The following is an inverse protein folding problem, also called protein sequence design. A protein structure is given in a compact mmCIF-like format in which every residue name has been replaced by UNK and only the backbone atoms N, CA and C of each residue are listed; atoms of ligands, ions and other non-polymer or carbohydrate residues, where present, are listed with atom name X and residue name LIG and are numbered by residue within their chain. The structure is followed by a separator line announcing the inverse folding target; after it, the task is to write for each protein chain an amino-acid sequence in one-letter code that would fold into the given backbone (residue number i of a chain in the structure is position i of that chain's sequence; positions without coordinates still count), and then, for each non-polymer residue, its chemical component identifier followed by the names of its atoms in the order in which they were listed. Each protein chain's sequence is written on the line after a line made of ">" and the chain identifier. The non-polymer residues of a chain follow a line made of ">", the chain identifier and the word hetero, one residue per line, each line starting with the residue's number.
data_IF_020040315545
#
_entry.id   IF_020040315545
#
_cell.length_a   1.000
_cell.length_b   1.000
_cell.length_c   1.000
_cell.angle_alpha   90.00
_cell.angle_beta   90.00
_cell.angle_gamma   90.00
#
_symmetry.space_group_name_H-M   'P 1'
#
loop_
_entity.id
_entity.type
_entity.pdbx_description
1 polymer ?
#
# COMPACT_ATOMS: atom_id res chain seq x y z
N UNK A 1 -10.26 26.63 -26.08
CA UNK A 1 -9.45 26.21 -24.85
C UNK A 1 -8.16 25.11 -25.64
N UNK A 2 -7.51 25.96 -25.56
CA UNK A 2 -5.78 24.54 -26.20
C UNK A 2 -5.93 23.20 -26.45
N UNK A 3 -6.26 22.25 -27.14
CA UNK A 3 -6.18 20.65 -26.93
C UNK A 3 -4.82 20.86 -26.09
N UNK A 4 -4.82 19.75 -24.63
CA UNK A 4 -3.79 19.47 -24.15
C UNK A 4 -2.82 18.14 -24.77
N UNK A 5 -1.86 18.71 -24.46
CA UNK A 5 -0.90 17.30 -25.79
C UNK A 5 -1.11 16.59 -24.92
N UNK A 6 -0.58 15.31 -25.74
CA UNK A 6 -0.31 13.67 -25.00
C UNK A 6 -1.90 13.43 -25.10
N UNK A 7 -1.57 11.88 -25.07
CA UNK A 7 -2.80 10.67 -24.73
C UNK A 7 -3.86 11.04 -23.90
N UNK A 8 -4.91 11.31 -24.09
CA UNK A 8 -5.74 11.00 -22.86
C UNK A 8 -6.10 9.75 -22.18
N UNK A 9 -5.59 10.30 -20.80
CA UNK A 9 -5.93 8.96 -19.91
C UNK A 9 -7.42 8.10 -20.24
N UNK A 10 -7.27 6.41 -19.81
CA UNK A 10 -8.45 5.84 -19.89
C UNK A 10 -9.75 6.18 -18.93
N UNK A 11 -10.80 5.82 -19.42
CA UNK A 11 -11.33 6.46 -18.19
C UNK A 11 -11.32 5.35 -16.99
N UNK A 12 -11.59 5.31 -16.06
CA UNK A 12 -11.56 4.51 -15.40
C UNK A 12 -12.40 3.12 -14.96
N UNK A 13 -13.55 3.43 -15.92
CA UNK A 13 -14.33 2.11 -16.31
C UNK A 13 -13.63 1.07 -16.93
N UNK A 14 -12.83 1.71 -18.11
CA UNK A 14 -12.04 1.02 -18.51
C UNK A 14 -10.65 0.10 -18.41
N UNK A 15 -10.61 0.23 -17.16
CA UNK A 15 -9.69 -0.27 -16.34
C UNK A 15 -9.79 -1.48 -15.75
N UNK A 16 -9.12 -2.31 -15.26
CA UNK A 16 -9.53 -3.95 -15.07
C UNK A 16 -9.45 -3.68 -13.85
N UNK A 17 -10.96 -4.48 -12.83
CA UNK A 17 -10.87 -4.31 -11.42
C UNK A 17 -9.81 -4.78 -10.51
N UNK A 18 -9.85 -4.11 -9.90
CA UNK A 18 -8.05 -4.20 -8.76
C UNK A 18 -8.98 -6.16 -7.74
N UNK A 19 -9.65 -6.15 -8.06
CA UNK A 19 -9.72 -7.96 -7.16
C UNK A 19 -9.07 -8.78 -8.47
N UNK A 20 -9.26 -7.96 -9.88
CA UNK A 20 -8.46 -9.30 -10.92
C UNK A 20 -7.52 -8.81 -11.29
N UNK A 21 -6.09 -8.00 -10.65
CA UNK A 21 -5.30 -7.86 -10.83
C UNK A 21 -4.23 -8.46 -9.84
N UNK A 22 -2.53 -8.54 -9.55
CA UNK A 22 -1.80 -8.62 -9.30
C UNK A 22 -1.98 -7.69 -7.80
N UNK A 23 -1.71 -8.37 -6.78
CA UNK A 23 -1.72 -7.27 -5.49
C UNK A 23 -0.39 -6.14 -5.54
N UNK A 24 0.81 -6.93 -5.81
CA UNK A 24 1.97 -5.93 -6.09
C UNK A 24 3.03 -7.06 -6.74
N UNK A 25 4.29 -5.83 -7.28
CA UNK A 25 5.82 -6.61 -7.24
C UNK A 25 6.59 -5.79 -6.44
N UNK A 26 7.22 -6.52 -6.21
CA UNK A 26 8.41 -5.87 -5.42
C UNK A 26 9.86 -5.44 -6.30
N UNK A 27 10.20 -4.72 -7.23
CA UNK A 27 11.71 -4.87 -7.68
C UNK A 27 12.96 -4.03 -6.82
N UNK A 28 14.15 -4.49 -7.15
CA UNK A 28 15.36 -3.65 -7.13
C UNK A 28 16.01 -4.12 -7.85
N UNK A 29 17.57 -3.34 -8.03
CA UNK A 29 18.52 -3.41 -8.41
C UNK A 29 18.12 -3.52 -9.75
N UNK A 30 17.44 -3.11 -11.09
CA UNK A 30 16.81 -2.86 -12.36
C UNK A 30 16.51 -1.51 -12.91
N UNK A 31 16.64 -2.33 -14.33
CA UNK A 31 16.28 -1.22 -15.00
C UNK A 31 14.37 -1.07 -15.77
N UNK A 32 13.71 0.21 -15.95
CA UNK A 32 12.45 -0.53 -15.73
C UNK A 32 11.81 0.81 -17.15
N UNK A 33 11.38 -0.11 -18.34
CA UNK A 33 11.26 0.18 -19.35
C UNK A 33 9.81 0.20 -20.05
N UNK A 34 9.53 0.56 -21.06
CA UNK A 34 8.42 0.34 -21.37
C UNK A 34 8.15 -0.31 -23.15
N UNK A 35 7.62 -1.76 -22.94
CA UNK A 35 7.44 -2.48 -23.74
C UNK A 35 6.05 -2.13 -24.49
N UNK A 36 5.47 -1.38 -25.65
CA UNK A 36 4.03 -1.81 -25.85
C UNK A 36 3.15 -1.39 -24.59
N UNK A 37 2.37 -2.33 -24.16
CA UNK A 37 1.44 -2.28 -23.16
C UNK A 37 1.90 -3.01 -21.93
N UNK A 38 3.28 -3.28 -21.41
CA UNK A 38 4.02 -3.95 -20.50
C UNK A 38 5.06 -3.28 -20.17
N UNK A 39 5.35 -3.08 -18.93
CA UNK A 39 6.87 -2.85 -18.27
C UNK A 39 7.52 -3.87 -18.67
N UNK A 40 9.09 -3.70 -18.78
CA UNK A 40 10.19 -4.60 -18.80
C UNK A 40 10.73 -4.17 -17.96
N UNK A 41 11.22 -5.16 -17.15
CA UNK A 41 12.30 -5.21 -15.50
C UNK A 41 13.89 -6.05 -16.40
N UNK A 42 14.74 -5.20 -16.21
CA UNK A 42 16.09 -6.07 -16.86
C UNK A 42 16.34 -5.69 -15.90
N UNK A 43 17.37 -6.68 -14.63
CA UNK A 43 18.14 -6.99 -13.96
C UNK A 43 19.43 -8.23 -14.73
N UNK A 44 20.12 -8.52 -13.71
CA UNK A 44 21.02 -9.36 -14.11
C UNK A 44 20.99 -10.68 -14.22
N UNK A 45 19.22 -11.34 -14.36
CA UNK A 45 18.73 -12.55 -14.75
C UNK A 45 18.18 -12.70 -15.69
N UNK A 46 17.99 -11.42 -16.34
CA UNK A 46 17.35 -11.47 -17.89
C UNK A 46 16.23 -10.17 -18.14
N UNK A 47 15.51 -10.23 -18.70
CA UNK A 47 14.01 -9.20 -18.97
C UNK A 47 12.86 -10.20 -18.77
N UNK A 48 12.32 -9.38 -18.01
CA UNK A 48 10.45 -9.67 -17.32
C UNK A 48 9.62 -8.99 -17.83
N UNK A 49 8.68 -9.05 -18.65
CA UNK A 49 7.78 -8.59 -19.19
C UNK A 49 6.56 -9.09 -18.56
N UNK A 50 6.34 -7.62 -17.75
CA UNK A 50 4.72 -7.43 -16.71
C UNK A 50 3.94 -6.52 -16.99
N UNK A 51 2.68 -7.31 -17.81
CA UNK A 51 1.52 -6.08 -18.50
C UNK A 51 1.06 -5.26 -17.11
N UNK A 52 0.85 -4.31 -17.46
CA UNK A 52 0.64 -2.96 -16.94
C UNK A 52 -0.79 -2.87 -16.17
N UNK A 53 -1.81 -3.67 -17.14
CA UNK A 53 -3.15 -3.36 -16.32
C UNK A 53 -3.47 -4.55 -15.68
N UNK A 54 -2.33 -5.54 -15.36
CA UNK A 54 -2.99 -6.55 -14.52
C UNK A 54 -1.88 -6.29 -13.55
N UNK A 55 -0.94 -5.47 -12.97
CA UNK A 55 -0.31 -4.71 -11.44
C UNK A 55 -1.14 -3.87 -10.70
N UNK A 56 -1.70 -3.88 -9.94
CA UNK A 56 -1.99 -3.12 -8.49
C UNK A 56 -0.87 -2.60 -7.80
N UNK A 57 -0.04 -2.67 -7.79
CA UNK A 57 1.20 -1.60 -7.40
C UNK A 57 2.83 -2.40 -7.76
N UNK A 58 3.52 -1.18 -8.17
CA UNK A 58 4.84 -1.45 -8.51
C UNK A 58 5.64 -1.32 -7.20
N UNK A 59 6.61 -1.60 -6.43
CA UNK A 59 7.22 -1.25 -5.11
C UNK A 59 8.72 -1.24 -5.95
N UNK A 60 9.22 0.10 -6.05
CA UNK A 60 10.88 -0.27 -5.99
C UNK A 60 11.64 0.33 -5.01
N UNK A 61 12.50 -0.73 -4.63
CA UNK A 61 13.44 -0.69 -3.58
C UNK A 61 14.88 -0.04 -4.57
N UNK A 62 15.51 -0.08 -3.56
CA UNK A 62 17.10 0.70 -4.28
C UNK A 62 17.65 0.22 -5.74
N UNK A 63 17.96 0.93 -6.02
CA UNK A 63 18.78 0.83 -7.51
C UNK A 63 18.13 0.55 -8.85
N UNK A 64 16.97 0.84 -8.73
CA UNK A 64 15.80 0.94 -9.76
C UNK A 64 16.51 2.32 -10.49
N UNK A 65 16.02 2.28 -11.92
CA UNK A 65 16.25 3.17 -12.51
C UNK A 65 14.51 3.08 -13.49
N UNK A 66 14.03 3.70 -13.92
CA UNK A 66 12.70 3.92 -14.64
C UNK A 66 12.42 4.84 -15.78
N UNK A 67 11.99 4.65 -16.80
CA UNK A 67 11.88 5.34 -17.52
C UNK A 67 10.38 6.48 -17.68
N UNK A 68 10.57 7.55 -18.22
CA UNK A 68 9.04 8.58 -18.28
C UNK A 68 8.12 7.60 -18.90
N UNK A 69 8.51 7.08 -20.05
CA UNK A 69 7.38 5.86 -20.59
C UNK A 69 6.66 4.21 -19.95
N UNK A 70 7.24 4.26 -18.75
CA UNK A 70 7.19 3.21 -17.79
C UNK A 70 6.19 3.90 -16.98
N UNK A 71 6.72 4.84 -16.56
CA UNK A 71 5.91 5.84 -16.14
C UNK A 71 3.92 6.06 -16.25
N UNK A 72 4.27 6.28 -17.46
CA UNK A 72 3.06 7.01 -18.07
C UNK A 72 2.12 5.40 -18.15
N UNK A 73 2.80 4.26 -19.02
CA UNK A 73 1.82 3.14 -18.59
C UNK A 73 1.73 2.70 -17.54
N UNK A 74 2.21 2.56 -16.44
CA UNK A 74 1.65 2.41 -15.21
C UNK A 74 0.49 3.23 -14.87
N UNK A 75 0.85 4.48 -14.85
CA UNK A 75 -0.74 5.56 -14.60
C UNK A 75 -1.80 5.83 -15.40
N UNK A 76 -1.42 5.48 -16.89
CA UNK A 76 -2.67 4.91 -17.71
C UNK A 76 -3.76 3.70 -17.21
N UNK A 77 -2.74 2.41 -16.96
CA UNK A 77 -3.48 1.17 -15.95
C UNK A 77 -3.86 1.54 -14.65
N UNK A 78 -3.86 2.77 -14.02
CA UNK A 78 -3.99 3.11 -13.19
C UNK A 78 -3.61 2.23 -11.94
N UNK A 79 -2.34 1.59 -12.13
CA UNK A 79 -1.38 0.88 -11.36
C UNK A 79 -0.49 2.10 -10.72
N UNK A 80 -0.32 2.17 -9.35
CA UNK A 80 0.96 3.09 -8.44
C UNK A 80 2.11 2.86 -7.88
N UNK A 81 2.76 3.33 -9.07
CA UNK A 81 4.22 3.40 -8.59
C UNK A 81 4.75 3.74 -7.11
N UNK A 82 5.48 3.13 -6.45
CA UNK A 82 6.00 3.15 -5.09
C UNK A 82 7.37 3.14 -4.55
N UNK A 83 8.29 4.12 -4.18
CA UNK A 83 8.99 4.26 -3.81
C UNK A 83 9.67 3.79 -2.42
N UNK A 84 10.19 2.67 -2.30
CA UNK A 84 10.44 2.24 -1.28
C UNK A 84 11.94 1.92 -0.37
N UNK A 85 12.23 1.71 0.51
CA UNK A 85 13.08 0.70 0.73
C UNK A 85 14.00 -0.15 0.54
N UNK A 86 14.79 -0.93 1.09
CA UNK A 86 14.72 -2.83 1.42
C UNK A 86 13.60 -3.00 2.09
N UNK A 87 13.45 -4.30 0.96
CA UNK A 87 12.31 -5.11 1.88
C UNK A 87 10.79 -4.39 1.83
N UNK A 88 10.97 -3.10 1.27
CA UNK A 88 9.55 -2.31 1.30
C UNK A 88 9.65 -1.62 2.80
N UNK A 89 10.51 -1.59 3.55
CA UNK A 89 10.38 -1.68 4.78
C UNK A 89 10.00 0.66 5.21
N UNK A 90 10.81 1.13 4.14
CA UNK A 90 10.59 2.68 4.36
C UNK A 90 9.91 3.20 3.24
N UNK A 91 8.99 3.93 3.50
CA UNK A 91 8.13 4.61 2.12
C UNK A 91 8.64 5.80 2.13
N UNK A 92 8.96 6.38 0.60
CA UNK A 92 9.93 7.39 0.03
C UNK A 92 8.61 8.29 -0.47
N UNK A 93 8.07 8.00 -1.67
CA UNK A 93 6.92 8.57 -2.69
C UNK A 93 6.12 7.54 -3.54
N UNK A 94 5.44 8.00 -4.04
CA UNK A 94 4.50 7.23 -4.80
C UNK A 94 3.78 8.19 -6.17
N UNK A 95 3.33 7.54 -7.29
CA UNK A 95 2.51 8.47 -8.17
C UNK A 95 1.63 7.87 -8.07
N UNK A 96 0.65 8.33 -9.13
CA UNK A 96 -0.70 8.89 -9.22
C UNK A 96 -1.72 8.03 -8.74
N UNK A 97 -2.81 7.96 -8.16
CA UNK A 97 -3.99 6.84 -7.99
C UNK A 97 -4.69 6.82 -8.94
N UNK A 98 -5.33 5.54 -9.15
CA UNK A 98 -6.31 5.33 -10.20
C UNK A 98 -7.62 6.09 -10.08
N UNK A 99 -7.91 7.14 -8.30
CA UNK A 99 -9.13 7.76 -8.34
C UNK A 99 -9.31 9.28 -9.15
N UNK A 100 -9.94 9.90 -10.01
CA UNK A 100 -9.91 11.22 -10.49
C UNK A 100 -10.99 11.89 -9.68
N UNK A 101 -11.24 11.61 -8.40
CA UNK A 101 -12.14 12.26 -7.69
C UNK A 101 -11.33 12.78 -6.33
N UNK A 102 -11.58 13.78 -5.61
CA UNK A 102 -11.73 13.87 -4.35
C UNK A 102 -12.47 13.89 -3.33
N UNK A 103 -13.84 13.21 -3.82
CA UNK A 103 -15.07 12.80 -3.06
C UNK A 103 -14.50 11.71 -2.02
N UNK A 104 -14.01 10.51 -1.70
CA UNK A 104 -13.55 10.16 -0.66
C UNK A 104 -12.11 10.25 0.24
N UNK A 105 -11.41 11.11 -0.32
CA UNK A 105 -10.34 12.17 0.49
C UNK A 105 -11.39 13.20 1.66
N UNK A 106 -12.23 13.39 0.86
CA UNK A 106 -13.21 14.70 1.59
C UNK A 106 -13.99 13.92 2.69
N UNK A 107 -14.25 12.67 2.25
CA UNK A 107 -15.07 12.14 2.92
C UNK A 107 -14.14 11.29 4.29
N UNK A 108 -12.83 11.03 3.99
CA UNK A 108 -12.07 10.89 5.01
C UNK A 108 -11.47 12.11 5.84
N UNK A 109 -11.30 13.20 5.32
CA UNK A 109 -11.27 14.40 5.95
C UNK A 109 -11.79 15.08 6.87
N UNK A 110 -13.89 14.60 6.94
CA UNK A 110 -14.55 15.09 7.23
C UNK A 110 -14.62 13.74 8.68
N UNK A 111 -14.35 12.47 8.32
CA UNK A 111 -14.37 11.53 9.48
C UNK A 111 -13.06 11.54 9.95
N UNK A 112 -12.02 12.06 9.95
CA UNK A 112 -11.51 12.63 10.64
C UNK A 112 -11.54 13.67 11.74
N UNK A 113 -11.89 15.01 11.38
CA UNK A 113 -11.62 16.16 11.74
C UNK A 113 -12.88 16.17 12.68
N UNK A 114 -13.96 15.31 12.99
CA UNK A 114 -15.31 15.47 13.60
C UNK A 114 -14.78 14.32 14.69
N UNK A 115 -14.93 14.51 16.25
CA UNK A 115 -14.84 13.77 17.21
C UNK A 115 -15.79 12.72 17.23
N UNK A 116 -16.86 13.01 16.76
CA UNK A 116 -18.01 11.57 16.87
C UNK A 116 -17.57 11.31 15.78
N UNK A 117 -17.59 11.17 14.67
CA UNK A 117 -17.25 10.69 13.68
C UNK A 117 -16.00 9.83 13.38
N UNK A 118 -14.74 10.21 14.30
CA UNK A 118 -13.52 9.68 14.18
C UNK A 118 -14.12 8.46 15.32
N UNK A 119 -14.42 8.58 16.23
CA UNK A 119 -14.53 7.27 17.33
C UNK A 119 -15.76 6.51 16.85
N UNK A 120 -16.88 6.75 15.86
CA UNK A 120 -17.67 5.81 15.23
C UNK A 120 -16.84 5.02 14.49
N UNK A 121 -15.85 5.86 13.30
CA UNK A 121 -14.81 5.19 12.40
C UNK A 121 -13.96 3.90 13.59
N UNK A 122 -13.54 4.58 14.55
CA UNK A 122 -12.65 3.57 15.30
C UNK A 122 -12.96 2.48 15.62
N UNK A 123 -14.68 2.68 16.12
CA UNK A 123 -14.90 1.16 16.50
C UNK A 123 -15.44 0.09 15.56
N UNK A 124 -15.79 0.81 14.46
CA UNK A 124 -15.70 -0.21 13.20
C UNK A 124 -14.74 -0.68 12.84
N UNK A 125 -13.75 0.08 12.78
CA UNK A 125 -12.18 -0.57 12.42
C UNK A 125 -12.22 -1.43 13.53
N UNK A 126 -12.08 -1.53 14.72
CA UNK A 126 -12.31 -2.52 15.71
C UNK A 126 -13.11 -3.65 14.92
N UNK A 127 -13.61 -3.69 15.33
CA UNK A 127 -14.68 -4.54 15.11
C UNK A 127 -14.61 -5.81 13.67
N UNK A 128 -14.19 -4.84 12.85
CA UNK A 128 -13.25 -5.05 11.57
C UNK A 128 -12.12 -6.26 12.06
N UNK A 129 -11.56 -5.82 13.24
CA UNK A 129 -10.31 -6.61 13.80
C UNK A 129 -10.53 -7.49 14.49
N UNK A 130 -11.68 -7.29 15.72
CA UNK A 130 -12.39 -8.34 16.62
C UNK A 130 -13.71 -8.48 16.76
N UNK A 131 -14.21 -9.03 15.79
CA UNK A 131 -16.06 -9.35 15.61
C UNK A 131 -16.37 -9.63 16.95
N UNK A 132 -17.49 -9.39 16.97
CA UNK A 132 -18.95 -9.93 18.31
C UNK A 132 -18.25 -8.89 19.51
N UNK A 133 -17.39 -7.93 19.56
CA UNK A 133 -16.90 -7.11 20.82
C UNK A 133 -18.24 -6.55 21.04
N UNK A 134 -19.06 -5.62 22.35
CA UNK A 134 -19.28 -4.30 22.31
C UNK A 134 -18.02 -3.40 22.93
N UNK A 135 -18.77 -2.50 21.61
CA UNK A 135 -17.40 -1.22 21.68
C UNK A 135 -18.03 0.27 21.65
N UNK A 136 -19.57 -0.04 22.47
CA UNK A 136 -20.42 0.96 21.91
C UNK A 136 -20.22 2.35 23.08
N UNK A 137 -19.89 1.80 23.91
CA UNK A 137 -19.70 3.10 25.24
C UNK A 137 -17.81 2.96 25.69
N UNK A 138 -16.78 2.78 24.54
CA UNK A 138 -15.90 2.52 24.64
C UNK A 138 -15.26 3.88 23.80
N UNK A 139 -14.56 4.52 24.98
CA UNK A 139 -13.48 5.59 24.32
C UNK A 139 -11.81 5.00 23.34
N UNK A 140 -11.78 6.22 22.66
CA UNK A 140 -10.88 5.92 21.19
C UNK A 140 -9.27 5.60 22.38
N UNK A 141 -9.38 5.72 23.56
CA UNK A 141 -8.15 5.41 24.70
C UNK A 141 -8.49 3.91 25.09
N UNK A 142 -9.87 3.75 25.44
CA UNK A 142 -9.96 2.30 25.81
C UNK A 142 -9.82 1.01 24.34
N UNK A 143 -10.22 1.33 23.98
CA UNK A 143 -10.25 0.79 22.30
C UNK A 143 -8.81 0.92 21.83
N UNK A 144 -7.97 1.24 21.90
CA UNK A 144 -6.12 1.22 21.60
C UNK A 144 -5.41 0.62 22.60
N UNK A 145 -5.98 0.66 24.26
CA UNK A 145 -5.52 -0.04 25.16
C UNK A 145 -5.93 -1.71 25.45
N UNK A 146 -7.34 -1.56 24.61
CA UNK A 146 -7.85 -2.73 24.54
C UNK A 146 -7.36 -3.57 23.09
N UNK A 147 -7.03 -2.90 22.14
CA UNK A 147 -6.11 -3.98 20.81
C UNK A 147 -4.67 -3.69 21.13
N UNK A 148 -4.07 -3.41 22.05
CA UNK A 148 -2.70 -3.65 22.10
C UNK A 148 -2.22 -4.69 23.07
N UNK A 149 -3.75 -4.43 24.15
CA UNK A 149 -3.34 -5.87 25.00
C UNK A 149 -3.84 -7.30 24.16
N UNK A 150 -4.40 -7.48 23.11
CA UNK A 150 -5.09 -8.31 22.27
C UNK A 150 -3.95 -8.89 21.56
N UNK A 151 -3.03 -8.11 20.77
CA UNK A 151 -1.93 -7.87 19.63
C UNK A 151 -1.12 -8.35 20.91
N UNK A 152 -0.31 -8.42 22.14
CA UNK A 152 0.46 -8.48 22.91
C UNK A 152 0.48 -10.14 22.99
N UNK A 153 -1.04 -10.82 23.11
CA UNK A 153 -1.58 -12.26 24.10
C UNK A 153 -1.39 -12.93 22.48
N UNK A 154 -1.85 -12.30 21.17
CA UNK A 154 -1.65 -12.92 19.80
C UNK A 154 -0.06 -13.40 19.75
N UNK A 155 0.65 -12.47 19.85
CA UNK A 155 2.65 -12.82 20.03
C UNK A 155 2.84 -13.60 20.83
N UNK A 156 2.61 -14.00 22.26
CA UNK A 156 2.77 -14.57 23.19
C UNK A 156 2.71 -16.02 22.40
N UNK A 157 1.31 -16.12 22.25
CA UNK A 157 0.86 -17.38 21.62
C UNK A 157 1.42 -18.25 20.98
N UNK A 158 1.36 -17.36 19.49
CA UNK A 158 2.50 -17.38 18.35
C UNK A 158 3.90 -17.81 18.89
N UNK A 159 4.43 -17.39 19.45
CA UNK A 159 5.91 -17.54 20.41
C UNK A 159 5.57 -18.97 21.26
N UNK A 160 4.75 -19.52 21.83
CA UNK A 160 4.98 -20.96 22.50
C UNK A 160 4.35 -21.83 21.18
N UNK A 161 3.45 -21.10 20.51
CA UNK A 161 3.07 -22.33 19.08
C UNK A 161 4.13 -22.67 18.14
N UNK A 162 5.36 -21.58 17.35
CA UNK A 162 5.99 -22.06 16.60
C UNK A 162 7.59 -22.23 17.46
N UNK A 163 7.53 -22.17 19.03
CA UNK A 163 9.12 -22.51 19.78
C UNK A 163 9.73 -21.14 19.60
N UNK A 164 9.63 -20.08 18.96
CA UNK A 164 10.41 -18.91 18.74
C UNK A 164 10.31 -18.04 19.88
N UNK A 165 10.89 -17.93 20.68
CA UNK A 165 11.45 -16.89 21.83
C UNK A 165 10.66 -15.75 21.79
N UNK A 166 9.34 -15.40 22.43
CA UNK A 166 9.31 -13.65 22.06
C UNK A 166 8.82 -13.02 23.24
N UNK A 167 9.83 -11.85 23.52
CA UNK A 167 9.66 -10.88 25.05
C UNK A 167 8.89 -10.05 24.60
N UNK A 168 9.15 -9.05 23.49
CA UNK A 168 8.33 -7.79 23.16
C UNK A 168 8.93 -7.36 21.60
N UNK A 169 8.26 -6.29 20.64
CA UNK A 169 8.83 -6.02 19.63
C UNK A 169 9.63 -5.05 19.72
N UNK A 170 11.09 -5.01 19.72
CA UNK A 170 11.40 -4.10 19.38
C UNK A 170 11.75 -3.65 17.62
N UNK A 171 12.07 -2.08 17.78
CA UNK A 171 12.08 -1.86 16.48
C UNK A 171 13.11 -0.31 16.62
N UNK A 172 14.01 -0.19 16.17
CA UNK A 172 14.74 0.96 15.99
C UNK A 172 14.90 1.45 15.35
N UNK A 173 14.18 2.68 14.96
CA UNK A 173 13.78 3.64 13.32
C UNK A 173 14.97 4.28 12.69
N UNK A 174 16.55 3.69 13.67
CA UNK A 174 17.60 4.85 13.72
C UNK A 174 18.62 3.73 13.21
N UNK A 175 18.38 2.42 13.73
CA UNK A 175 19.43 0.81 13.53
C UNK A 175 18.63 -0.04 12.81
N UNK A 176 18.76 -0.39 11.42
CA UNK A 176 18.22 -1.30 10.37
C UNK A 176 18.46 -2.22 9.97
N UNK A 177 19.82 -2.66 10.43
CA UNK A 177 21.15 -3.49 10.48
C UNK A 177 20.86 -4.66 11.52
N UNK A 178 20.95 -4.02 12.92
CA UNK A 178 20.59 -4.52 13.98
C UNK A 178 19.29 -5.77 14.52
N UNK A 179 18.48 -5.64 13.20
CA UNK A 179 17.59 -6.71 13.90
C UNK A 179 16.92 -7.97 12.71
#
# INVERSE_FOLDING_TARGET
>A
MTPIPGARPPDPKDLVRVRDRLTFLYVERCVIHRDSNAITITDSRGVAHVPAAALSVLLMGPGVKITHSAISVLSESGSTAVWVGENGVRYYAHGNPPSRSSRLLEAQAKAVSDPALRLTVARQMYLMRFQGEDVAKLSLQQLRGREGARVRRLYRHNSQRTGIPWDRREYDPDDFEGG
#
